data_IF_317880345891
#
_entry.id   IF_317880345891
#
_cell.length_a   1.000
_cell.length_b   1.000
_cell.length_c   1.000
_cell.angle_alpha   90.00
_cell.angle_beta   90.00
_cell.angle_gamma   90.00
#
_symmetry.space_group_name_H-M   'P 1'
#
loop_
_entity.id
_entity.type
_entity.pdbx_description
1 polymer ?
#
# COMPACT_ATOMS: atom_id res chain seq x y z
N UNK A 1 -18.38 -90.86 -8.22
CA UNK A 1 -17.30 -90.43 -8.00
C UNK A 1 -18.13 -89.07 -8.24
N UNK A 2 -17.61 -87.74 -7.59
CA UNK A 2 -17.61 -87.53 -5.86
C UNK A 2 -18.08 -86.13 -5.65
N UNK A 3 -18.65 -85.59 -4.66
CA UNK A 3 -18.99 -84.30 -3.39
C UNK A 3 -19.31 -83.21 -4.17
N UNK A 4 -19.95 -82.80 -3.23
CA UNK A 4 -20.75 -81.42 -3.16
C UNK A 4 -19.68 -80.08 -3.02
N UNK A 5 -20.87 -79.28 -2.89
CA UNK A 5 -20.83 -77.80 -2.26
C UNK A 5 -20.05 -77.21 -2.04
N UNK A 6 -20.65 -75.79 -2.28
CA UNK A 6 -20.82 -74.51 -1.54
C UNK A 6 -20.85 -73.35 -2.18
N UNK A 7 -21.62 -72.56 -2.00
CA UNK A 7 -22.43 -71.02 -1.98
C UNK A 7 -21.22 -69.89 -1.96
N UNK A 8 -21.24 -68.73 -2.37
CA UNK A 8 -21.02 -67.87 -1.95
C UNK A 8 -21.59 -66.76 -2.61
N UNK A 9 -22.76 -66.13 -2.00
CA UNK A 9 -23.20 -65.27 -2.36
C UNK A 9 -22.09 -63.31 -0.88
N UNK A 10 -21.69 -62.69 -2.06
CA UNK A 10 -21.43 -61.68 -1.68
C UNK A 10 -21.87 -60.31 -2.32
N UNK A 11 -22.64 -59.75 -1.56
CA UNK A 11 -23.47 -58.43 -1.77
C UNK A 11 -22.49 -57.23 -1.69
N UNK A 12 -23.15 -55.95 -2.59
CA UNK A 12 -22.60 -55.04 -1.90
C UNK A 12 -21.89 -53.69 -2.78
N UNK A 13 -22.39 -53.07 -3.46
CA UNK A 13 -22.14 -51.72 -3.63
C UNK A 13 -20.73 -51.12 -3.70
N UNK A 14 -19.98 -50.71 -4.48
CA UNK A 14 -18.98 -49.62 -3.57
C UNK A 14 -18.23 -49.15 -5.33
N UNK A 15 -19.29 -48.59 -6.36
CA UNK A 15 -18.45 -47.65 -7.51
C UNK A 15 -19.00 -46.25 -7.41
N UNK A 16 -19.82 -45.38 -6.05
CA UNK A 16 -19.93 -44.33 -5.93
C UNK A 16 -19.01 -43.88 -4.96
N UNK A 17 -17.63 -44.16 -4.00
CA UNK A 17 -17.12 -43.90 -3.38
C UNK A 17 -16.16 -43.50 -3.95
N UNK A 18 -15.23 -43.87 -4.63
CA UNK A 18 -14.21 -42.94 -5.30
C UNK A 18 -14.33 -41.65 -6.80
N UNK A 19 -15.82 -40.91 -6.63
CA UNK A 19 -15.82 -40.05 -7.09
C UNK A 19 -15.95 -38.62 -6.42
N UNK A 20 -15.28 -39.04 -5.00
CA UNK A 20 -15.58 -37.54 -4.23
C UNK A 20 -14.07 -37.64 -3.28
N UNK A 21 -12.99 -38.36 -4.08
CA UNK A 21 -11.50 -38.09 -3.31
C UNK A 21 -10.62 -37.22 -3.75
N UNK A 22 -10.96 -36.57 -4.74
CA UNK A 22 -10.17 -35.64 -5.54
C UNK A 22 -10.62 -34.16 -5.73
N UNK A 23 -11.57 -34.02 -4.46
CA UNK A 23 -12.07 -32.60 -3.69
C UNK A 23 -10.97 -32.88 -2.76
N UNK A 24 -9.94 -33.20 -2.62
CA UNK A 24 -9.01 -32.67 -1.52
C UNK A 24 -8.42 -31.05 -2.25
N UNK A 25 -8.87 -30.22 -1.40
CA UNK A 25 -8.40 -28.97 -1.03
C UNK A 25 -8.33 -28.27 -2.25
N UNK A 26 -9.01 -27.45 -3.20
CA UNK A 26 -8.81 -26.00 -3.18
C UNK A 26 -8.03 -25.13 -2.19
N UNK A 27 -7.17 -25.05 -2.06
CA UNK A 27 -6.60 -24.14 -0.84
C UNK A 27 -7.98 -23.29 -0.82
N UNK A 28 -7.88 -23.05 0.19
CA UNK A 28 -9.25 -21.71 0.40
C UNK A 28 -8.31 -20.67 0.79
N UNK A 29 -8.03 -20.09 -1.09
CA UNK A 29 -7.18 -18.80 -1.11
C UNK A 29 -8.03 -17.55 -1.48
N UNK A 30 -8.22 -16.65 -0.13
CA UNK A 30 -8.96 -15.57 -0.10
C UNK A 30 -8.60 -14.66 -0.75
N UNK A 31 -7.74 -14.74 -1.83
CA UNK A 31 -7.47 -13.43 -3.03
C UNK A 31 -7.83 -14.34 -4.21
N UNK A 32 -7.85 -13.42 -5.46
CA UNK A 32 -8.43 -13.84 -6.87
C UNK A 32 -7.43 -14.61 -7.23
N UNK A 33 -6.16 -14.29 -6.40
CA UNK A 33 -4.71 -14.45 -7.42
C UNK A 33 -4.07 -15.99 -6.58
N UNK A 34 -4.90 -16.77 -5.94
CA UNK A 34 -4.20 -17.34 -4.86
C UNK A 34 -3.11 -17.09 -3.51
N UNK A 35 -2.95 -16.00 -3.69
CA UNK A 35 -2.18 -15.33 -3.01
C UNK A 35 -2.73 -15.90 -1.43
N UNK A 36 -1.89 -16.20 -0.19
CA UNK A 36 -2.22 -16.72 1.02
C UNK A 36 -2.20 -14.80 1.53
N UNK A 37 -0.90 -14.71 0.93
CA UNK A 37 -1.47 -12.92 1.81
C UNK A 37 -0.82 -12.00 0.93
N UNK A 38 -1.12 -11.10 0.95
CA UNK A 38 -0.61 -9.94 -0.10
C UNK A 38 -0.04 -9.03 0.89
N UNK A 39 1.89 -8.77 0.60
CA UNK A 39 2.83 -7.16 0.78
C UNK A 39 2.14 -6.24 0.20
N UNK A 40 1.98 -5.31 0.50
CA UNK A 40 2.05 -3.68 -0.36
C UNK A 40 3.03 -2.35 -0.03
N UNK A 41 4.42 -2.61 -0.17
CA UNK A 41 4.71 -1.30 0.29
C UNK A 41 4.86 -0.14 -0.32
N UNK A 42 4.22 1.23 0.47
CA UNK A 42 3.72 2.76 0.14
C UNK A 42 5.48 3.40 0.08
N UNK A 43 5.88 4.05 -1.09
CA UNK A 43 7.46 4.34 -1.35
C UNK A 43 6.83 6.09 -1.04
N UNK A 44 6.58 6.96 -0.22
CA UNK A 44 6.34 8.05 -0.50
C UNK A 44 7.65 9.29 -0.89
N UNK A 45 7.53 9.87 -1.48
CA UNK A 45 8.15 10.70 -2.77
C UNK A 45 7.93 11.83 -2.31
N UNK A 46 8.34 13.16 -1.42
CA UNK A 46 7.59 14.16 -0.41
C UNK A 46 8.73 15.39 -0.30
N UNK A 47 9.71 15.08 -0.63
CA UNK A 47 11.50 15.74 -0.95
C UNK A 47 11.20 16.62 -2.08
N UNK A 48 11.12 17.89 -1.14
CA UNK A 48 11.07 19.29 -2.24
C UNK A 48 9.43 19.59 -2.12
N UNK A 49 8.37 18.68 -2.22
CA UNK A 49 7.05 19.54 -1.69
C UNK A 49 7.10 19.84 -0.97
N UNK A 50 7.71 19.89 0.69
CA UNK A 50 7.22 19.88 2.23
C UNK A 50 7.07 21.75 2.17
N UNK A 51 6.48 22.34 3.12
CA UNK A 51 6.03 23.80 3.49
C UNK A 51 7.46 24.19 4.61
N UNK A 52 6.94 25.67 4.46
CA UNK A 52 7.93 26.09 5.69
C UNK A 52 7.63 25.43 6.95
N UNK A 53 8.70 25.37 7.58
CA UNK A 53 8.81 24.72 9.06
C UNK A 53 8.18 22.94 9.11
N UNK A 54 8.27 22.26 7.86
CA UNK A 54 7.48 20.89 8.16
C UNK A 54 8.40 19.99 8.60
N UNK A 55 7.51 19.34 9.37
CA UNK A 55 8.12 18.04 10.75
C UNK A 55 9.49 17.75 10.00
N UNK A 56 10.43 17.79 11.12
CA UNK A 56 11.71 17.36 10.63
C UNK A 56 12.36 17.05 11.86
N UNK A 57 13.23 16.13 12.53
CA UNK A 57 14.43 16.15 13.33
C UNK A 57 14.65 17.31 14.17
N UNK A 58 14.40 18.60 13.55
CA UNK A 58 14.65 19.73 13.90
C UNK A 58 13.83 20.81 14.58
N UNK A 59 12.17 20.33 14.19
CA UNK A 59 11.43 21.32 14.57
C UNK A 59 10.82 21.45 15.83
N UNK A 60 11.48 20.59 16.83
CA UNK A 60 11.67 20.98 18.05
C UNK A 60 11.84 22.23 19.03
N UNK A 61 12.74 22.82 17.43
CA UNK A 61 13.15 24.38 18.16
C UNK A 61 13.39 24.82 16.56
N UNK A 62 11.70 25.17 16.27
CA UNK A 62 11.65 26.35 14.77
C UNK A 62 12.56 27.31 14.83
N UNK A 63 13.36 27.80 13.90
CA UNK A 63 13.27 29.15 13.44
C UNK A 63 12.49 30.35 12.97
N UNK A 64 12.84 31.50 13.63
CA UNK A 64 12.10 32.38 13.19
C UNK A 64 11.40 32.64 11.97
N UNK A 65 10.02 32.31 11.73
CA UNK A 65 9.68 33.00 9.93
C UNK A 65 10.39 33.64 9.21
N UNK A 66 10.57 33.49 8.29
CA UNK A 66 10.89 33.55 7.12
C UNK A 66 12.58 33.35 7.11
N UNK A 67 13.08 32.59 8.21
CA UNK A 67 14.40 32.20 8.16
C UNK A 67 14.60 30.69 7.96
N UNK A 68 15.47 30.60 6.79
CA UNK A 68 15.66 29.49 6.37
C UNK A 68 16.55 28.10 7.08
N UNK A 69 15.53 26.98 7.12
CA UNK A 69 16.52 26.14 8.00
C UNK A 69 17.02 25.18 7.09
N UNK A 70 18.62 25.34 7.07
CA UNK A 70 19.31 24.73 6.38
C UNK A 70 19.06 23.64 6.54
N UNK A 71 19.70 23.16 7.59
CA UNK A 71 19.89 21.68 8.47
C UNK A 71 18.56 20.93 7.75
N UNK A 72 17.35 20.92 8.14
CA UNK A 72 16.24 20.43 7.52
C UNK A 72 15.84 19.96 6.42
N UNK A 73 16.60 21.61 5.28
CA UNK A 73 16.35 21.28 3.91
C UNK A 73 17.24 20.01 3.22
N UNK A 74 18.76 20.14 4.01
CA UNK A 74 19.39 19.38 3.65
C UNK A 74 18.86 17.77 4.15
N UNK A 75 18.29 17.67 5.10
CA UNK A 75 17.71 16.08 5.53
C UNK A 75 16.48 16.20 4.54
N UNK A 76 15.87 16.88 4.51
CA UNK A 76 14.69 16.87 2.77
C UNK A 76 15.79 16.25 2.03
N UNK A 77 16.57 16.70 1.13
CA UNK A 77 17.26 16.72 0.24
C UNK A 77 17.90 15.15 -0.07
N UNK A 78 18.23 14.34 0.91
CA UNK A 78 19.01 13.32 1.03
C UNK A 78 17.74 12.22 0.34
N UNK A 79 16.54 12.47 0.94
CA UNK A 79 15.51 11.45 0.24
C UNK A 79 15.27 11.61 -1.27
N UNK A 80 15.68 12.48 -2.37
CA UNK A 80 15.82 12.93 -3.35
C UNK A 80 17.24 12.46 -4.07
N UNK A 81 18.66 12.71 -3.10
CA UNK A 81 19.54 12.73 -3.72
C UNK A 81 20.11 11.06 -3.41
N UNK A 82 19.45 10.50 -2.25
CA UNK A 82 19.67 9.24 -2.06
C UNK A 82 19.25 7.69 -1.75
N UNK A 83 17.55 8.78 -0.95
CA UNK A 83 16.88 7.70 -0.20
C UNK A 83 16.16 7.13 -1.26
N UNK A 84 15.69 7.53 -2.38
CA UNK A 84 14.58 7.02 -3.13
C UNK A 84 15.26 6.26 -4.20
N UNK A 85 16.88 6.05 -4.96
CA UNK A 85 17.32 5.24 -5.05
C UNK A 85 17.62 4.36 -5.16
N UNK A 86 18.48 4.30 -3.21
CA UNK A 86 18.06 2.96 -2.53
C UNK A 86 16.98 2.35 -2.37
N UNK A 87 16.16 2.98 -2.20
CA UNK A 87 14.69 2.37 -2.24
C UNK A 87 14.82 1.04 -3.64
N UNK A 88 15.00 1.80 -4.15
CA UNK A 88 14.82 1.56 -5.95
C UNK A 88 15.67 0.49 -6.33
N UNK A 89 16.56 0.32 -5.92
CA UNK A 89 17.75 -0.35 -5.64
C UNK A 89 17.48 -1.78 -5.14
N UNK A 90 17.09 -1.57 -4.02
CA UNK A 90 16.43 -3.35 -2.97
C UNK A 90 15.48 -3.46 -3.71
N UNK A 91 14.08 -2.72 -4.10
CA UNK A 91 12.82 -3.55 -4.95
C UNK A 91 13.63 -3.87 -5.89
N UNK A 92 14.44 -3.28 -6.98
CA UNK A 92 14.85 -4.35 -8.41
C UNK A 92 16.00 -5.64 -8.01
N UNK A 93 16.62 -5.66 -6.51
CA UNK A 93 16.73 -6.54 -5.86
C UNK A 93 16.33 -7.70 -5.81
N UNK A 94 14.92 -7.73 -5.40
CA UNK A 94 13.99 -8.47 -5.04
C UNK A 94 12.82 -8.49 -5.92
N UNK A 95 13.10 -8.19 -7.05
CA UNK A 95 11.81 -8.20 -8.43
C UNK A 95 10.16 -7.45 -7.56
N UNK A 96 10.52 -6.63 -6.91
CA UNK A 96 9.62 -6.29 -6.64
C UNK A 96 9.04 -4.66 -6.97
N UNK A 97 7.77 -4.83 -7.34
CA UNK A 97 7.30 -3.47 -7.70
C UNK A 97 6.17 -2.68 -6.45
N UNK A 98 6.66 -1.36 -6.20
CA UNK A 98 5.92 -0.81 -4.92
C UNK A 98 4.66 0.03 -5.52
N UNK A 99 3.95 0.97 -4.80
CA UNK A 99 3.29 1.99 -5.22
C UNK A 99 4.06 3.48 -4.34
N UNK A 100 4.22 4.32 -5.20
CA UNK A 100 5.13 5.42 -4.60
C UNK A 100 4.00 6.53 -4.64
N UNK A 101 3.84 7.22 -3.39
CA UNK A 101 2.80 8.60 -3.15
C UNK A 101 3.82 9.39 -3.54
N UNK A 102 3.82 10.53 -5.03
CA UNK A 102 4.52 11.32 -5.37
C UNK A 102 3.25 12.76 -4.74
N UNK A 103 4.45 13.35 -4.28
CA UNK A 103 3.87 15.08 -4.24
C UNK A 103 4.63 15.91 -5.90
N UNK A 104 3.57 16.48 -6.24
CA UNK A 104 3.43 17.15 -7.35
C UNK A 104 4.33 17.95 -7.37
N UNK A 105 4.66 19.02 -6.57
CA UNK A 105 6.11 19.77 -6.30
C UNK A 105 7.15 18.89 -5.75
N UNK A 106 7.17 17.94 -5.38
CA UNK A 106 8.47 17.12 -4.92
C UNK A 106 9.03 16.73 -6.47
N UNK A 107 8.25 16.04 -7.28
CA UNK A 107 8.54 15.94 -8.60
C UNK A 107 8.93 17.12 -9.57
N UNK A 108 8.26 17.85 -9.34
CA UNK A 108 8.46 19.05 -10.33
C UNK A 108 9.90 19.62 -9.42
N UNK A 109 10.41 19.86 -8.14
CA UNK A 109 11.38 20.14 -7.99
C UNK A 109 12.83 18.94 -8.24
N UNK A 110 12.31 17.41 -8.44
CA UNK A 110 13.47 16.46 -8.84
C UNK A 110 12.77 15.73 -9.32
N UNK A 111 12.96 16.39 -11.30
CA UNK A 111 11.83 15.27 -12.42
C UNK A 111 12.12 14.23 -12.15
N UNK A 112 14.08 13.97 -12.55
CA UNK A 112 14.85 12.64 -12.24
C UNK A 112 13.65 11.80 -11.71
N UNK A 113 13.44 11.86 -10.33
CA UNK A 113 13.57 10.77 -9.31
C UNK A 113 11.95 10.26 -9.64
N UNK A 114 11.14 11.26 -10.02
CA UNK A 114 9.97 10.56 -10.45
C UNK A 114 9.96 9.59 -11.95
N UNK A 115 10.98 10.46 -12.72
CA UNK A 115 11.18 9.83 -13.96
C UNK A 115 11.60 8.19 -13.56
N UNK A 116 12.43 8.27 -12.40
CA UNK A 116 13.52 7.17 -12.01
C UNK A 116 12.47 6.01 -11.78
N UNK A 117 11.30 6.51 -10.76
CA UNK A 117 10.37 5.86 -9.67
C UNK A 117 9.33 4.90 -11.48
N UNK A 118 8.74 5.98 -12.18
CA UNK A 118 8.46 5.53 -13.05
C UNK A 118 8.70 4.87 -14.16
N UNK A 119 9.94 4.79 -14.84
CA UNK A 119 11.01 4.17 -15.49
C UNK A 119 11.24 2.72 -14.98
N UNK A 120 11.21 2.33 -13.62
CA UNK A 120 11.11 1.06 -13.38
C UNK A 120 10.11 0.36 -12.81
N UNK A 121 9.00 0.84 -12.92
CA UNK A 121 7.68 0.28 -13.40
C UNK A 121 7.15 -0.13 -12.00
N UNK A 122 7.61 1.00 -11.47
CA UNK A 122 6.57 1.04 -9.79
C UNK A 122 5.46 1.99 -10.16
N UNK A 123 4.48 1.45 -9.38
CA UNK A 123 2.69 2.70 -9.53
C UNK A 123 3.34 4.47 -8.87
N UNK A 124 3.15 4.74 -9.73
CA UNK A 124 2.85 6.60 -9.43
C UNK A 124 1.60 6.45 -9.25
N UNK A 125 0.88 6.99 -7.47
CA UNK A 125 0.06 7.28 -7.01
C UNK A 125 0.03 8.92 -6.70
N UNK A 126 -0.95 9.92 -6.55
CA UNK A 126 -1.24 11.03 -6.33
C UNK A 126 -1.24 11.08 -5.13
N UNK A 127 -0.43 12.39 -4.61
CA UNK A 127 -0.03 12.75 -2.97
C UNK A 127 0.03 14.14 -3.00
N UNK A 128 -1.65 15.08 -4.22
CA UNK A 128 -1.60 16.29 -3.84
C UNK A 128 -0.44 16.92 -4.69
N UNK A 129 -0.98 17.89 -5.19
CA UNK A 129 0.34 19.15 -5.82
C UNK A 129 1.09 19.17 -4.69
N UNK A 130 1.08 19.67 -3.26
CA UNK A 130 2.19 20.04 -2.18
C UNK A 130 1.34 19.37 -1.02
N UNK A 131 2.39 19.39 -0.23
CA UNK A 131 2.30 18.70 0.78
C UNK A 131 1.53 19.60 1.63
N UNK A 132 0.24 19.50 1.70
CA UNK A 132 -0.68 20.81 2.46
C UNK A 132 -2.02 20.26 2.99
N UNK A 133 -2.43 20.98 3.80
CA UNK A 133 -3.67 20.58 4.28
C UNK A 133 -5.18 20.51 3.82
N UNK A 134 -5.82 19.39 3.17
CA UNK A 134 -6.42 19.02 2.14
C UNK A 134 -8.42 19.50 2.73
N UNK A 135 -8.08 19.03 4.12
CA UNK A 135 -9.50 18.74 4.87
C UNK A 135 -10.35 20.15 4.95
N UNK A 136 -9.98 20.96 4.48
CA UNK A 136 -10.83 22.39 5.09
C UNK A 136 -11.32 23.55 3.31
N UNK A 137 -10.45 22.62 2.56
CA UNK A 137 -10.76 22.85 0.68
C UNK A 137 -12.56 22.79 0.81
N UNK A 138 -12.67 23.72 -0.03
CA UNK A 138 -14.18 24.03 -0.84
C UNK A 138 -13.98 22.83 -2.25
N UNK A 139 -14.88 22.17 -2.43
CA UNK A 139 -15.07 20.90 -3.21
C UNK A 139 -13.99 21.80 -4.69
N UNK A 140 -14.48 23.04 -5.23
CA UNK A 140 -13.68 23.38 -6.45
C UNK A 140 -12.09 23.26 -6.17
N UNK A 141 -11.70 23.92 -4.81
CA UNK A 141 -10.48 24.18 -4.85
C UNK A 141 -9.30 22.34 -4.48
N UNK A 142 -10.31 22.29 -4.30
CA UNK A 142 -9.69 20.29 -3.52
C UNK A 142 -9.32 19.57 -4.75
N UNK A 143 -10.62 19.88 -5.78
CA UNK A 143 -10.75 19.42 -7.29
C UNK A 143 -9.77 19.67 -8.38
N UNK A 144 -9.61 21.50 -7.49
CA UNK A 144 -8.20 22.13 -8.70
C UNK A 144 -6.97 21.43 -7.75
N UNK A 145 -6.68 21.34 -6.65
CA UNK A 145 -5.48 20.67 -5.23
C UNK A 145 -4.81 19.51 -6.11
N UNK A 146 -6.22 18.15 -6.37
CA UNK A 146 -6.06 17.16 -6.76
C UNK A 146 -5.55 17.23 -8.37
N UNK A 147 -6.29 17.87 -9.13
CA UNK A 147 -6.28 17.21 -10.41
C UNK A 147 -4.91 18.25 -11.06
N UNK A 148 -4.33 19.40 -10.47
CA UNK A 148 -2.99 20.13 -10.46
C UNK A 148 -1.61 18.41 -10.53
N UNK A 149 -1.87 17.93 -9.49
CA UNK A 149 -0.68 17.07 -8.93
C UNK A 149 -0.52 16.30 -10.24
N UNK A 150 -2.29 15.71 -9.98
CA UNK A 150 -2.38 14.36 -11.05
C UNK A 150 -1.74 14.87 -12.33
N UNK A 151 -1.93 16.07 -12.78
CA UNK A 151 -1.55 15.84 -14.24
C UNK A 151 -0.50 16.29 -14.75
N UNK A 152 0.52 17.13 -13.31
CA UNK A 152 1.64 17.42 -13.47
C UNK A 152 2.53 16.63 -13.83
N UNK A 153 2.00 15.72 -12.48
CA UNK A 153 3.10 14.30 -12.62
C UNK A 153 2.94 13.41 -13.50
N UNK A 154 1.58 13.49 -14.11
CA UNK A 154 1.53 12.67 -15.24
C UNK A 154 1.90 13.18 -16.71
N UNK A 155 2.23 14.41 -16.77
CA UNK A 155 3.16 14.83 -18.04
C UNK A 155 4.75 14.78 -17.95
N UNK A 156 4.69 14.58 -16.39
CA UNK A 156 6.16 14.09 -16.35
C UNK A 156 6.55 12.77 -16.70
N UNK A 157 6.20 11.65 -15.75
CA UNK A 157 6.15 10.42 -16.32
C UNK A 157 5.47 9.59 -16.89
N UNK A 158 4.71 10.26 -17.24
CA UNK A 158 3.85 9.23 -18.88
C UNK A 158 2.95 8.17 -18.20
N UNK A 159 2.70 8.46 -16.71
CA UNK A 159 1.51 7.51 -15.91
C UNK A 159 0.64 8.50 -15.39
N UNK A 160 -0.57 7.65 -15.59
CA UNK A 160 -1.67 8.56 -15.01
C UNK A 160 -1.85 7.48 -13.60
N UNK A 161 -1.91 8.53 -12.30
CA UNK A 161 -2.32 8.10 -10.90
C UNK A 161 -3.91 7.79 -10.91
N UNK A 162 -3.75 6.74 -10.60
CA UNK A 162 -5.50 6.34 -10.04
C UNK A 162 -5.51 5.71 -8.80
N UNK A 163 -4.26 5.69 -7.86
CA UNK A 163 -4.03 5.36 -6.17
C UNK A 163 -4.26 7.40 -5.74
N UNK A 164 -4.81 7.82 -4.70
CA UNK A 164 -4.28 8.67 -3.45
C UNK A 164 -4.27 8.52 -2.35
N UNK A 165 -3.48 9.49 -1.97
CA UNK A 165 -3.44 9.98 -0.37
C UNK A 165 -2.94 10.74 -0.19
N UNK A 166 -3.81 11.23 0.57
CA UNK A 166 -3.85 12.76 1.55
C UNK A 166 -2.86 13.21 2.53
N UNK A 167 -2.22 14.02 2.40
CA UNK A 167 -1.32 14.55 3.29
C UNK A 167 -2.00 14.30 5.05
N UNK A 168 -1.47 13.62 5.79
CA UNK A 168 -2.00 13.11 7.00
C UNK A 168 -2.73 11.94 7.03
N UNK A 169 -3.11 12.11 6.02
CA UNK A 169 -4.72 10.72 5.88
C UNK A 169 -5.39 11.87 5.79
N UNK A 170 -5.67 13.16 6.24
CA UNK A 170 -6.91 13.96 6.34
C UNK A 170 -7.28 14.38 5.17
N UNK A 171 -8.36 13.75 5.25
CA UNK A 171 -9.36 14.00 3.66
C UNK A 171 -10.32 15.07 4.68
N UNK A 172 -10.65 15.66 3.27
CA UNK A 172 -12.15 16.58 3.28
C UNK A 172 -13.39 15.31 3.22
N UNK A 173 -14.58 15.86 3.15
CA UNK A 173 -15.45 15.21 2.89
C UNK A 173 -16.11 15.44 1.60
N UNK A 174 -15.34 16.31 0.83
CA UNK A 174 -15.59 16.14 -0.62
C UNK A 174 -14.49 15.36 -1.06
N UNK A 175 -13.13 14.98 -0.91
CA UNK A 175 -12.23 14.26 -1.22
C UNK A 175 -12.91 12.77 -1.97
N UNK A 176 -13.90 11.98 -1.62
CA UNK A 176 -13.79 10.83 -2.62
C UNK A 176 -14.62 11.36 -3.63
N UNK A 177 -15.49 12.19 -3.82
CA UNK A 177 -16.38 12.99 -4.84
C UNK A 177 -15.39 13.28 -5.74
N UNK A 178 -14.66 14.57 -5.55
CA UNK A 178 -13.77 14.94 -6.07
C UNK A 178 -12.61 13.97 -6.77
N UNK A 179 -12.01 12.97 -6.20
CA UNK A 179 -11.27 11.30 -6.98
C UNK A 179 -12.03 10.64 -7.89
N UNK A 180 -13.60 10.49 -7.48
CA UNK A 180 -14.51 9.65 -8.60
C UNK A 180 -14.59 10.58 -9.86
N UNK A 181 -15.00 11.77 -9.67
CA UNK A 181 -14.78 13.09 -10.75
C UNK A 181 -13.25 13.05 -11.60
N UNK A 182 -12.47 12.69 -10.69
CA UNK A 182 -10.77 12.68 -11.70
C UNK A 182 -10.56 11.07 -12.29
N UNK A 183 -11.78 10.34 -12.38
CA UNK A 183 -11.39 8.39 -12.73
C UNK A 183 -10.34 7.64 -11.65
N UNK A 184 -10.51 8.20 -10.28
CA UNK A 184 -9.12 7.37 -9.22
C UNK A 184 -10.35 6.30 -9.14
N UNK A 185 -9.33 5.23 -8.93
CA UNK A 185 -10.05 3.81 -8.60
C UNK A 185 -9.77 3.29 -7.15
N UNK A 186 -8.62 4.12 -6.65
CA UNK A 186 -8.72 3.94 -4.71
C UNK A 186 -8.05 5.10 -4.05
N UNK A 187 -7.92 5.01 -2.86
CA UNK A 187 -7.54 5.84 -1.83
C UNK A 187 -7.35 5.20 -0.57
N UNK A 188 -5.55 5.68 0.27
CA UNK A 188 -5.60 4.93 1.24
C UNK A 188 -5.30 5.27 2.68
N UNK A 189 -6.70 6.41 2.62
CA UNK A 189 -6.64 7.67 3.72
C UNK A 189 -7.60 6.89 5.23
N UNK A 190 -7.20 5.64 5.24
CA UNK A 190 -8.13 4.28 5.84
C UNK A 190 -7.09 3.75 6.74
N UNK A 191 -7.38 3.64 7.85
CA UNK A 191 -6.93 2.40 8.71
C UNK A 191 -7.51 1.24 9.63
N UNK A 192 -9.09 1.60 9.48
CA UNK A 192 -9.71 0.99 9.74
C UNK A 192 -9.58 -0.75 9.61
N UNK A 193 -9.25 -1.56 8.63
CA UNK A 193 -9.08 -2.88 7.87
C UNK A 193 -7.48 -2.97 7.74
N UNK A 194 -7.16 -5.07 7.83
CA UNK A 194 -6.49 -5.46 7.44
C UNK A 194 -6.38 -6.08 5.79
N UNK A 195 -7.72 -5.38 5.08
CA UNK A 195 -7.97 -5.84 4.01
C UNK A 195 -8.65 -5.03 3.25
N UNK A 196 -8.18 -4.81 1.44
CA UNK A 196 -9.13 -4.01 0.68
C UNK A 196 -10.15 -3.94 0.63
N UNK A 197 -11.50 -2.97 1.15
CA UNK A 197 -12.29 -2.74 1.00
C UNK A 197 -13.61 -1.89 -0.37
N UNK A 198 -14.75 -2.04 -0.16
CA UNK A 198 -15.54 -0.90 -1.40
C UNK A 198 -16.15 0.06 -0.12
N UNK A 199 -15.55 1.26 -0.31
CA UNK A 199 -17.16 1.92 0.19
C UNK A 199 -17.91 2.55 -0.90
N UNK A 200 -19.07 3.40 -0.75
CA UNK A 200 -20.07 3.80 -2.18
C UNK A 200 -19.60 5.12 -2.28
N UNK A 201 -19.70 5.89 -3.04
CA UNK A 201 -19.40 6.63 -3.53
C UNK A 201 -20.39 7.33 -4.85
N UNK A 202 -21.76 8.42 -4.59
CA UNK A 202 -22.26 8.50 -5.56
C UNK A 202 -22.94 6.80 -6.09
N UNK A 203 -23.29 6.13 -5.37
CA UNK A 203 -23.96 5.48 -5.86
C UNK A 203 -23.06 3.68 -6.83
N UNK A 204 -21.60 4.27 -6.65
CA UNK A 204 -20.76 3.99 -7.43
C UNK A 204 -20.03 3.29 -6.53
N UNK A 205 -19.00 1.77 -6.94
CA UNK A 205 -18.17 1.63 -6.27
C UNK A 205 -16.84 1.89 -6.15
N UNK A 206 -16.13 2.96 -4.81
CA UNK A 206 -14.52 3.21 -5.19
C UNK A 206 -14.07 1.72 -3.73
N UNK A 207 -12.38 2.05 -4.13
CA UNK A 207 -11.87 0.96 -3.25
C UNK A 207 -11.21 1.57 -2.46
N UNK A 208 -11.12 1.33 -0.96
CA UNK A 208 -10.21 1.84 -0.23
C UNK A 208 -9.44 0.70 0.07
N UNK A 209 -7.82 1.20 0.08
CA UNK A 209 -6.56 0.16 0.46
C UNK A 209 -6.12 0.71 1.58
N UNK A 210 -6.36 -0.25 2.98
CA UNK A 210 -6.05 0.25 3.81
C UNK A 210 -4.30 0.85 4.54
N UNK A 211 -4.04 1.52 4.72
CA UNK A 211 -2.67 2.40 5.33
C UNK A 211 -2.63 1.86 6.47
N UNK A 212 -1.12 2.19 7.19
CA UNK A 212 -0.94 1.94 8.19
C UNK A 212 -0.21 2.62 9.03
N UNK A 213 -0.38 3.14 10.31
CA UNK A 213 0.60 4.00 11.15
C UNK A 213 1.61 3.08 12.20
N UNK A 214 1.44 1.85 11.92
CA UNK A 214 1.84 0.55 12.54
C UNK A 214 3.23 0.71 12.10
N UNK A 215 3.31 -0.20 10.87
CA UNK A 215 3.88 -0.36 9.97
C UNK A 215 4.59 0.70 8.80
N UNK A 216 4.98 1.75 10.22
CA UNK A 216 5.35 3.31 9.53
C UNK A 216 6.42 3.78 9.77
N UNK A 217 7.78 4.07 8.84
CA UNK A 217 9.41 4.50 9.33
C UNK A 217 9.06 5.76 9.88
N UNK A 218 7.95 7.49 9.34
CA UNK A 218 7.63 8.39 9.90
C UNK A 218 7.28 8.09 11.44
N UNK A 219 6.53 7.29 11.46
CA UNK A 219 5.50 7.38 12.95
C UNK A 219 6.76 6.80 14.02
N UNK A 220 7.75 5.90 13.54
CA UNK A 220 8.07 4.25 14.59
C UNK A 220 9.57 5.48 14.46
N UNK A 221 10.13 5.24 13.74
CA UNK A 221 11.49 5.50 13.69
C UNK A 221 11.88 7.12 14.09
N UNK A 222 11.38 7.91 13.01
CA UNK A 222 11.24 9.40 13.10
C UNK A 222 10.54 10.08 14.39
N UNK A 223 9.18 9.60 14.46
CA UNK A 223 8.28 10.15 15.48
C UNK A 223 8.45 9.60 17.17
N UNK A 224 8.89 8.04 17.44
CA UNK A 224 9.01 7.25 18.02
C UNK A 224 10.77 6.66 18.82
N UNK A 225 11.46 7.33 17.70
CA UNK A 225 12.76 7.01 17.80
C UNK A 225 13.14 5.91 18.15
N UNK A 226 12.78 4.56 17.00
CA UNK A 226 12.78 3.36 17.47
C UNK A 226 14.22 2.72 16.52
N UNK A 227 14.93 1.62 16.66
CA UNK A 227 15.90 1.20 16.07
C UNK A 227 15.74 0.96 15.03
N UNK A 228 16.51 0.52 13.82
CA UNK A 228 16.14 -0.21 12.90
C UNK A 228 15.32 -1.68 13.51
N UNK A 229 16.12 -2.45 14.37
CA UNK A 229 16.09 -3.62 14.94
C UNK A 229 14.22 -3.45 15.58
N UNK A 230 13.90 -2.95 16.23
CA UNK A 230 12.85 -2.66 16.75
C UNK A 230 12.18 -2.35 15.72
N UNK A 231 11.97 -1.88 14.59
CA UNK A 231 11.48 -1.36 13.00
C UNK A 231 11.47 -3.31 12.97
N UNK A 232 12.28 -3.69 12.38
CA UNK A 232 12.40 -5.25 11.80
C UNK A 232 12.00 -6.04 12.69
N UNK A 233 12.00 -6.17 14.30
CA UNK A 233 11.03 -6.81 14.87
C UNK A 233 9.10 -6.68 14.70
N UNK A 234 9.13 -5.39 14.68
CA UNK A 234 7.64 -5.49 14.59
C UNK A 234 6.76 -5.49 12.65
N UNK A 235 7.50 -5.55 12.02
CA UNK A 235 7.53 -5.79 10.71
C UNK A 235 7.08 -7.64 10.17
N UNK A 236 8.15 -8.55 11.24
CA UNK A 236 7.87 -9.92 11.67
C UNK A 236 6.60 -10.69 12.27
N UNK A 237 6.95 -9.43 13.40
CA UNK A 237 5.42 -9.73 14.26
C UNK A 237 4.57 -9.60 13.72
N UNK A 238 4.20 -8.47 13.04
CA UNK A 238 2.59 -8.62 11.90
C UNK A 238 2.56 -9.38 11.40
N UNK A 239 3.63 -9.67 10.41
CA UNK A 239 3.48 -10.43 9.01
C UNK A 239 3.38 -11.72 10.16
N UNK A 240 3.53 -12.41 10.92
CA UNK A 240 3.55 -13.78 11.72
C UNK A 240 2.14 -13.70 12.11
N UNK A 241 1.64 -13.03 12.42
CA UNK A 241 -0.01 -12.29 12.55
C UNK A 241 -0.74 -12.83 12.10
N UNK A 242 -0.34 -12.43 10.55
CA UNK A 242 -0.94 -11.81 9.75
C UNK A 242 -1.04 -13.07 8.55
N UNK A 243 0.05 -13.45 8.45
CA UNK A 243 -0.43 -14.99 7.42
C UNK A 243 -0.67 -16.34 8.37
N UNK A 244 -0.73 -16.09 9.52
CA UNK A 244 -1.59 -17.17 10.75
C UNK A 244 -2.86 -17.09 9.96
N UNK A 245 -3.68 -15.80 10.16
CA UNK A 245 -5.04 -15.07 9.60
C UNK A 245 -5.32 -16.01 8.39
N UNK A 246 -4.22 -15.14 7.48
CA UNK A 246 -4.30 -15.25 5.79
C UNK A 246 -4.74 -16.93 5.51
N UNK A 247 -4.63 -17.96 6.70
CA UNK A 247 -5.05 -19.01 6.32
C UNK A 247 -6.44 -19.32 6.90
N UNK A 248 -7.65 -18.51 7.26
CA UNK A 248 -8.73 -18.85 7.28
C UNK A 248 -9.67 -17.39 6.73
N UNK A 249 -9.14 -16.37 6.36
CA UNK A 249 -9.69 -14.88 5.79
C UNK A 249 -8.86 -14.19 5.34
N UNK A 250 -8.77 -13.36 4.19
CA UNK A 250 -8.11 -12.48 2.96
C UNK A 250 -7.30 -11.31 4.01
N UNK A 251 -5.83 -11.35 4.26
CA UNK A 251 -4.87 -10.56 4.82
C UNK A 251 -3.78 -9.73 3.47
N UNK A 252 -3.94 -8.54 3.97
CA UNK A 252 -3.07 -7.11 3.20
C UNK A 252 -1.89 -7.23 4.35
N UNK A 253 -0.72 -7.44 4.66
CA UNK A 253 0.19 -5.94 5.06
C UNK A 253 0.61 -4.55 4.67
N UNK A 254 0.00 -3.68 5.01
CA UNK A 254 0.69 -2.10 4.11
C UNK A 254 1.92 -2.24 5.10
N UNK A 255 2.81 -1.36 4.88
CA UNK A 255 4.48 -0.72 4.60
C UNK A 255 4.50 0.30 4.73
N UNK A 256 4.45 1.14 5.15
CA UNK A 256 4.92 2.62 4.50
C UNK A 256 6.38 2.95 5.09
N UNK A 257 7.37 3.60 3.83
CA UNK A 257 8.23 4.24 3.92
C UNK A 257 8.56 5.91 3.17
N UNK A 258 9.19 6.53 4.23
CA UNK A 258 9.36 7.69 3.28
C UNK A 258 10.71 7.79 2.93
N UNK A 259 10.86 8.65 1.70
CA UNK A 259 12.14 8.98 1.01
C UNK A 259 13.30 8.91 2.13
N UNK A 260 13.38 10.27 3.13
CA UNK A 260 14.79 10.64 3.86
C UNK A 260 14.60 9.86 5.05
N UNK A 261 13.62 8.80 5.00
CA UNK A 261 14.01 7.79 6.43
C UNK A 261 14.16 6.50 5.91
N UNK A 262 12.93 6.07 5.00
CA UNK A 262 12.93 4.68 4.48
C UNK A 262 13.90 4.21 3.70
N UNK A 263 14.58 5.03 2.78
CA UNK A 263 16.05 5.61 2.50
C UNK A 263 16.82 5.75 3.23
N UNK A 264 17.12 5.54 3.84
CA UNK A 264 18.49 5.50 5.02
C UNK A 264 19.17 4.12 4.98
N UNK A 265 19.95 3.81 5.30
CA UNK A 265 21.52 2.43 4.97
C UNK A 265 20.65 1.75 6.21
N UNK A 266 20.50 1.84 7.27
CA UNK A 266 19.95 1.08 7.95
C UNK A 266 18.79 0.98 7.86
N UNK A 267 17.98 1.53 7.70
CA UNK A 267 16.50 0.93 7.11
C UNK A 267 16.65 0.25 6.15
N UNK A 268 16.64 0.36 4.55
CA UNK A 268 16.70 -0.36 3.79
C UNK A 268 17.46 -1.74 4.21
N UNK A 269 18.46 -1.91 5.17
CA UNK A 269 19.07 -3.02 5.42
C UNK A 269 17.95 -3.99 6.15
N UNK A 270 17.06 -3.23 7.32
CA UNK A 270 16.16 -4.10 7.97
C UNK A 270 14.88 -4.24 6.72
N UNK A 271 14.98 -3.64 6.21
CA UNK A 271 14.01 -3.61 4.96
C UNK A 271 14.06 -5.14 4.33
N UNK A 272 15.24 -5.19 3.65
CA UNK A 272 15.95 -6.21 2.82
C UNK A 272 15.86 -7.77 3.30
N UNK A 273 16.06 -7.65 5.51
CA UNK A 273 16.14 -8.57 5.82
C UNK A 273 14.60 -9.48 6.09
N UNK A 274 13.71 -8.48 6.51
CA UNK A 274 12.03 -8.82 6.04
C UNK A 274 11.70 -9.15 5.05
N UNK A 275 11.97 -8.74 4.01
CA UNK A 275 11.65 -9.49 2.50
C UNK A 275 12.42 -10.30 2.31
N UNK A 276 13.31 -10.96 2.65
CA UNK A 276 13.92 -11.88 2.68
C UNK A 276 12.82 -12.93 3.67
N UNK A 277 13.00 -12.87 4.58
CA UNK A 277 11.97 -13.36 5.94
C UNK A 277 10.91 -13.53 5.43
N UNK A 278 9.78 -12.90 4.85
CA UNK A 278 8.60 -12.91 4.25
C UNK A 278 8.80 -13.57 3.06
N UNK A 279 9.59 -14.00 2.05
CA UNK A 279 9.78 -14.81 0.83
C UNK A 279 10.14 -16.52 1.55
N UNK A 280 10.58 -16.73 3.02
CA UNK A 280 10.67 -17.65 3.22
C UNK A 280 9.05 -18.84 3.34
N UNK A 281 8.10 -18.39 3.48
CA UNK A 281 6.56 -18.49 3.45
C UNK A 281 6.04 -18.50 2.25
N UNK A 282 5.03 -19.72 2.20
CA UNK A 282 4.24 -20.36 0.76
C UNK A 282 3.30 -19.36 0.52
N UNK A 283 2.78 -18.87 -0.58
CA UNK A 283 1.54 -18.00 -0.99
C UNK A 283 1.95 -16.98 -0.57
N UNK A 284 3.02 -15.87 0.06
CA UNK A 284 3.40 -14.56 -0.21
C UNK A 284 3.67 -13.89 -1.40
N UNK A 285 2.66 -13.07 -1.80
CA UNK A 285 3.27 -11.89 -2.89
C UNK A 285 3.14 -10.51 -2.25
N UNK A 286 4.05 -9.64 -3.23
CA UNK A 286 4.21 -8.44 -3.11
C UNK A 286 3.80 -7.92 -4.41
N UNK A 287 2.40 -6.68 -4.04
CA UNK A 287 1.73 -6.08 -5.26
C UNK A 287 1.90 -4.93 -4.97
N UNK A 288 1.72 -3.85 -6.23
CA UNK A 288 1.35 -2.49 -6.39
C UNK A 288 -0.02 -2.28 -5.86
N UNK A 289 -0.61 -1.14 -5.35
CA UNK A 289 -1.82 -0.79 -4.64
C UNK A 289 -3.04 -1.06 -5.96
N UNK A 290 -2.88 -0.47 -7.28
CA UNK A 290 -3.25 -0.14 -8.43
C UNK A 290 -3.81 -1.85 -8.71
N UNK A 291 -3.01 -2.72 -8.80
CA UNK A 291 -3.12 -3.92 -9.00
C UNK A 291 -4.33 -5.07 -7.77
N UNK A 292 -3.95 -4.22 -6.64
CA UNK A 292 -4.79 -5.08 -5.86
C UNK A 292 -6.05 -4.41 -6.07
N UNK A 293 -6.54 -3.44 -6.13
CA UNK A 293 -7.29 -2.63 -6.13
C UNK A 293 -8.31 -3.16 -7.41
N UNK A 294 -7.49 -3.09 -8.28
CA UNK A 294 -8.42 -3.63 -10.00
C UNK A 294 -9.19 -5.09 -9.52
N UNK A 295 -8.19 -5.81 -8.62
CA UNK A 295 -7.93 -7.32 -8.35
C UNK A 295 -9.42 -7.27 -7.57
N UNK A 296 -9.75 -6.54 -6.52
CA UNK A 296 -11.02 -6.54 -5.38
C UNK A 296 -11.94 -5.59 -5.80
N UNK A 297 -11.81 -5.18 -7.07
CA UNK A 297 -13.56 -3.82 -6.95
C UNK A 297 -14.53 -4.17 -7.45
N UNK A 298 -14.39 -5.67 -8.31
CA UNK A 298 -15.70 -6.52 -8.63
C UNK A 298 -15.47 -8.18 -8.15
N UNK A 299 -14.74 -8.21 -6.98
CA UNK A 299 -14.51 -9.61 -6.62
C UNK A 299 -15.72 -9.63 -5.28
N UNK A 300 -16.73 -10.53 -5.29
CA UNK A 300 -18.20 -10.75 -4.64
C UNK A 300 -17.13 -11.23 -2.82
N UNK A 301 -16.24 -11.50 -3.10
CA UNK A 301 -15.62 -11.60 -1.91
C UNK A 301 -14.91 -10.65 -0.91
N UNK A 302 -14.84 -9.50 -1.58
CA UNK A 302 -14.72 -7.99 -0.90
C UNK A 302 -15.49 -7.16 -0.45
N UNK A 303 -15.32 -7.06 1.05
CA UNK A 303 -16.17 -6.55 2.26
C UNK A 303 -16.84 -5.23 1.60
N UNK A 304 -17.84 -4.95 1.42
CA UNK A 304 -18.72 -3.48 1.54
C UNK A 304 -18.55 -2.91 3.04
N UNK A 305 -18.50 -1.30 3.19
CA UNK A 305 -18.04 -0.60 3.90
C UNK A 305 -18.27 0.82 3.83
N UNK A 306 -19.63 1.17 4.68
CA UNK A 306 -20.51 2.52 4.12
C UNK A 306 -20.58 3.06 5.82
N UNK A 307 -19.66 3.43 6.48
CA UNK A 307 -19.64 3.73 7.24
C UNK A 307 -19.36 5.75 7.47
N UNK A 308 -18.78 5.66 6.23
CA UNK A 308 -18.90 7.16 5.94
C UNK A 308 -19.91 7.96 4.55
N UNK A 309 -20.72 7.01 4.55
CA UNK A 309 -22.31 6.97 3.42
C UNK A 309 -22.60 8.40 3.40
N UNK A 310 -22.65 8.95 4.71
CA UNK A 310 -23.74 10.30 4.84
C UNK A 310 -22.74 11.34 3.97
N UNK A 311 -21.30 11.29 3.81
CA UNK A 311 -20.65 12.41 3.39
C UNK A 311 -20.42 11.93 1.81
N UNK A 312 -20.32 10.71 1.57
CA UNK A 312 -19.90 10.27 0.05
C UNK A 312 -21.15 10.56 -1.02
N UNK A 313 -22.30 10.83 -0.35
CA UNK A 313 -23.31 11.44 -1.70
C UNK A 313 -23.20 12.19 -2.40
#
# INVERSE_FOLDING_TARGET
MNIRKITLIITVLSFALFGNLLAQNKSETHWPNDARLVISFSMQFETGGQPEGAESPFSGNPLPKGTPDLPAESWFRYGATEGVYRMLDLWDKHGIKVTSHVVGEAARKYPEVAKAIANRGHEIAAHGIAWDDQWNLSYKDELKFVKDGVDFVENLTGQRAVGYNCNWLRRSVNTLKVLQELDFLYHIDDVSRDEPFITMVRNEKFVVMPYTLRNNDIVNIAGKNWSPDQFLYQLKAEFDQLYKEAGTKRRMMSVSLHDRIGGSPAVVKVVDEFIQYAKKHGGVVFMRKDEIAKMVLNDPDTPVDNSEIKYNK
#
